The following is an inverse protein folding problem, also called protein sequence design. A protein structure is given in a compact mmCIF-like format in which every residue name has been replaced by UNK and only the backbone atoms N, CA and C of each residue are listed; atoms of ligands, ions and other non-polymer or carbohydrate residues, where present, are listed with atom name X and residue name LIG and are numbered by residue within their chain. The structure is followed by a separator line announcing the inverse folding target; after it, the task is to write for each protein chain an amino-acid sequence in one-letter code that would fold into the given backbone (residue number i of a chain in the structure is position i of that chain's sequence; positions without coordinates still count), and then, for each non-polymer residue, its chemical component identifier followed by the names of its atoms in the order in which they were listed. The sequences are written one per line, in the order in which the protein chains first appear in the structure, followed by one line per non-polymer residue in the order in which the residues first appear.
data_IF_812780286544
#
_entry.id   IF_812780286544
#
_cell.length_a   1.000
_cell.length_b   1.000
_cell.length_c   1.000
_cell.angle_alpha   90.00
_cell.angle_beta   90.00
_cell.angle_gamma   90.00
#
_symmetry.space_group_name_H-M   'P 1'
#
loop_
_entity.id
_entity.type
_entity.pdbx_description
1 polymer ?
#
# COMPACT_ATOMS: atom_id res chain seq x y z
N UNK A 1 14.50 5.26 1.11
CA UNK A 1 13.46 4.53 2.01
C UNK A 1 14.22 3.76 2.60
N UNK A 2 14.11 2.92 3.58
CA UNK A 2 15.22 2.45 4.34
C UNK A 2 14.35 1.30 5.03
N UNK A 3 15.21 -0.12 4.64
CA UNK A 3 15.07 -1.07 5.63
C UNK A 3 15.45 -1.31 6.99
N UNK A 4 14.74 -2.01 8.24
CA UNK A 4 15.68 -1.96 9.34
C UNK A 4 15.25 -3.21 9.74
N UNK A 5 15.64 -4.29 9.72
CA UNK A 5 16.08 -5.55 9.59
C UNK A 5 16.03 -5.56 11.31
N UNK A 6 15.24 -6.60 11.74
CA UNK A 6 15.34 -6.88 13.58
C UNK A 6 17.06 -7.04 14.09
N UNK A 7 16.93 -6.69 15.09
CA UNK A 7 18.96 -6.57 15.48
C UNK A 7 19.12 -8.44 15.52
N UNK A 8 18.41 -9.55 15.87
CA UNK A 8 18.50 -10.59 15.83
C UNK A 8 18.78 -11.11 14.75
N UNK A 9 18.86 -10.60 13.66
CA UNK A 9 19.19 -10.79 12.06
C UNK A 9 17.94 -11.65 11.51
N UNK A 10 16.37 -11.32 11.82
CA UNK A 10 15.42 -11.70 11.71
C UNK A 10 14.60 -10.63 10.77
N UNK A 11 14.19 -11.29 9.72
CA UNK A 11 13.87 -10.19 8.65
C UNK A 11 12.33 -9.69 9.16
N UNK A 12 12.01 -9.60 10.54
CA UNK A 12 10.75 -9.08 10.63
C UNK A 12 11.17 -7.54 10.79
N UNK A 13 10.14 -6.56 10.83
CA UNK A 13 10.89 -4.94 10.67
C UNK A 13 10.99 -4.52 9.15
N UNK A 14 11.20 -5.45 8.00
CA UNK A 14 11.94 -5.51 6.67
C UNK A 14 10.20 -4.37 6.17
N UNK A 15 10.61 -3.18 5.69
CA UNK A 15 9.79 -2.02 5.19
C UNK A 15 9.79 -2.43 3.99
N UNK A 16 8.76 -2.02 2.80
CA UNK A 16 8.64 -1.67 1.32
C UNK A 16 7.50 -0.81 1.35
N UNK A 17 7.61 0.39 0.27
CA UNK A 17 7.32 1.36 0.34
C UNK A 17 7.12 1.70 -1.45
N UNK A 18 6.00 1.33 -1.61
CA UNK A 18 5.71 1.90 -2.87
C UNK A 18 5.26 3.12 -3.36
N UNK A 19 5.23 3.74 -4.37
CA UNK A 19 4.62 5.26 -4.79
C UNK A 19 4.10 4.85 -6.05
N UNK A 20 2.48 5.75 -6.15
CA UNK A 20 1.74 5.19 -7.10
C UNK A 20 1.42 6.80 -7.18
N UNK A 21 0.80 7.50 -8.64
CA UNK A 21 -0.50 8.00 -9.19
C UNK A 21 -1.18 7.23 -9.12
N UNK A 22 -2.45 7.94 -9.27
CA UNK A 22 -3.98 7.07 -9.40
C UNK A 22 -4.42 8.28 -10.55
N UNK A 23 -4.57 7.45 -11.99
CA UNK A 23 -4.78 8.24 -12.80
C UNK A 23 -6.40 8.13 -12.45
N UNK A 24 -6.80 9.60 -13.46
CA UNK A 24 -8.34 9.42 -13.60
C UNK A 24 -9.25 8.79 -14.17
N UNK A 25 -8.47 7.79 -15.38
CA UNK A 25 -9.32 6.61 -15.76
C UNK A 25 -9.83 5.27 -14.53
N UNK A 26 -9.00 5.57 -13.68
CA UNK A 26 -9.30 4.99 -12.31
C UNK A 26 -10.28 5.58 -10.93
N UNK A 27 -10.95 6.36 -11.83
CA UNK A 27 -12.57 7.26 -10.85
C UNK A 27 -13.54 5.37 -11.14
N UNK A 28 -14.16 5.27 -10.38
CA UNK A 28 -15.23 4.59 -10.05
C UNK A 28 -16.64 5.27 -9.60
N UNK A 29 -16.27 6.08 -8.59
CA UNK A 29 -18.02 6.54 -7.85
C UNK A 29 -17.88 7.95 -8.10
N UNK A 30 -18.78 8.91 -8.25
CA UNK A 30 -18.91 10.13 -8.35
C UNK A 30 -17.89 11.27 -7.44
N UNK A 31 -17.69 12.06 -7.79
CA UNK A 31 -16.41 12.50 -7.36
C UNK A 31 -14.85 12.11 -7.17
N UNK A 32 -14.84 11.60 -8.45
CA UNK A 32 -13.47 10.67 -8.81
C UNK A 32 -13.02 9.77 -7.43
N UNK A 33 -13.80 9.33 -6.92
CA UNK A 33 -13.49 8.37 -5.68
C UNK A 33 -13.05 7.10 -6.30
N UNK A 34 -12.13 6.21 -5.92
CA UNK A 34 -11.61 5.30 -6.48
C UNK A 34 -11.97 4.14 -5.50
N UNK A 35 -12.76 2.74 -6.35
CA UNK A 35 -12.75 1.55 -5.26
C UNK A 35 -11.98 1.17 -4.21
N UNK A 36 -12.34 0.69 -3.20
CA UNK A 36 -11.56 -0.38 -1.96
C UNK A 36 -10.62 -0.94 -2.91
N UNK A 37 -11.32 -1.70 -3.83
CA UNK A 37 -10.47 -3.16 -4.49
C UNK A 37 -9.12 -2.47 -5.21
N UNK A 38 -8.85 -1.21 -5.90
CA UNK A 38 -7.55 -0.84 -6.03
C UNK A 38 -6.52 -0.90 -5.00
N UNK A 39 -7.08 -0.63 -4.01
CA UNK A 39 -6.24 -0.40 -2.64
C UNK A 39 -5.28 -1.86 -2.32
N UNK A 40 -6.27 -3.03 -2.53
CA UNK A 40 -5.95 -4.15 -2.28
C UNK A 40 -5.13 -5.17 -3.18
N UNK A 41 -5.38 -4.34 -4.42
CA UNK A 41 -4.76 -4.65 -5.50
C UNK A 41 -3.41 -3.97 -5.21
N UNK A 42 -3.22 -2.73 -4.80
CA UNK A 42 -1.53 -2.13 -4.69
C UNK A 42 -1.27 -2.81 -3.42
N UNK A 43 -1.70 -3.46 -2.72
CA UNK A 43 -1.15 -4.24 -1.44
C UNK A 43 -0.55 -5.63 -1.77
N UNK A 44 -1.24 -6.05 -2.98
CA UNK A 44 -0.51 -7.23 -4.13
C UNK A 44 0.75 -7.01 -4.41
N UNK A 45 0.56 -6.04 -4.75
CA UNK A 45 2.23 -5.47 -5.64
C UNK A 45 3.28 -5.62 -4.69
N UNK A 46 2.86 -4.44 -3.40
CA UNK A 46 3.95 -4.19 -2.26
C UNK A 46 4.57 -5.49 -1.43
N UNK A 47 3.04 -6.24 -1.35
CA UNK A 47 3.91 -7.61 -0.40
C UNK A 47 4.63 -8.61 -1.55
N UNK A 48 4.47 -8.15 -2.68
CA UNK A 48 5.09 -9.34 -3.82
C UNK A 48 6.87 -8.60 -3.83
N UNK A 49 6.78 -7.53 -3.73
CA UNK A 49 8.44 -7.01 -3.37
C UNK A 49 9.05 -7.46 -2.49
N UNK A 50 8.10 -7.09 -1.58
CA UNK A 50 8.56 -7.59 0.13
C UNK A 50 9.13 -9.15 0.19
N UNK A 51 7.87 -10.01 -0.07
CA UNK A 51 8.21 -10.69 -0.19
C UNK A 51 9.81 -11.70 -0.95
N UNK A 52 9.77 -10.66 -2.40
CA UNK A 52 11.44 -11.05 -3.23
C UNK A 52 12.66 -10.86 -2.14
N UNK A 53 11.97 -9.65 -1.78
CA UNK A 53 13.46 -9.08 -0.89
C UNK A 53 13.47 -9.80 0.74
N UNK A 54 13.08 -10.62 1.25
CA UNK A 54 12.96 -11.26 2.10
C UNK A 54 13.52 -13.11 1.73
N UNK A 55 12.54 -13.60 1.00
CA UNK A 55 12.46 -15.06 0.67
C UNK A 55 12.93 -15.12 -0.96
N UNK A 56 13.52 -14.15 -1.95
CA UNK A 56 14.12 -14.60 -2.43
C UNK A 56 12.83 -15.20 -3.34
N UNK A 57 11.55 -15.18 -3.10
CA UNK A 57 10.51 -15.76 -4.42
C UNK A 57 9.31 -14.73 -3.90
N UNK A 58 8.46 -14.61 -5.04
CA UNK A 58 7.62 -13.70 -5.26
C UNK A 58 6.50 -14.14 -4.09
N UNK A 59 6.03 -15.39 -3.45
CA UNK A 59 5.21 -16.29 -3.03
C UNK A 59 3.61 -15.85 -3.11
N UNK A 60 2.77 -16.50 -3.09
CA UNK A 60 1.71 -15.90 -2.84
C UNK A 60 1.01 -15.41 -1.99
N UNK A 61 -0.27 -14.56 -1.87
CA UNK A 61 -1.06 -13.63 -1.05
C UNK A 61 -1.93 -14.59 -0.86
N UNK A 62 -2.16 -15.04 0.67
CA UNK A 62 -3.34 -16.01 1.00
C UNK A 62 -4.36 -15.27 1.71
N UNK A 63 -4.33 -14.26 2.38
CA UNK A 63 -5.46 -14.18 3.44
C UNK A 63 -5.15 -12.16 3.51
N UNK A 64 -6.38 -11.38 3.65
CA UNK A 64 -6.07 -10.49 4.15
C UNK A 64 -7.39 -10.34 5.51
N UNK A 65 -7.01 -9.63 6.73
CA UNK A 65 -7.67 -9.34 7.83
C UNK A 65 -7.55 -8.46 8.37
N UNK A 66 -8.76 -7.73 9.08
CA UNK A 66 -8.70 -6.36 9.23
C UNK A 66 -9.14 -5.29 8.71
N UNK A 67 -9.52 -5.60 7.09
CA UNK A 67 -9.47 -4.36 6.13
C UNK A 67 -10.39 -3.07 6.43
N UNK A 68 -9.80 -2.25 6.93
CA UNK A 68 -10.08 -0.67 6.97
C UNK A 68 -10.14 0.61 5.57
N UNK A 69 -11.13 1.34 5.24
CA UNK A 69 -11.27 1.86 4.49
C UNK A 69 -11.82 3.38 5.39
N UNK A 70 -10.63 4.15 6.00
CA UNK A 70 -10.57 4.87 6.79
C UNK A 70 -11.11 6.03 6.21
N UNK A 71 -10.70 6.65 4.95
CA UNK A 71 -10.93 7.45 3.93
C UNK A 71 -10.73 7.38 3.03
N UNK A 72 -11.49 8.09 1.55
CA UNK A 72 -11.26 7.50 0.21
C UNK A 72 -10.30 7.75 -0.45
N UNK A 73 -9.85 7.21 -1.19
CA UNK A 73 -8.92 7.55 -2.77
C UNK A 73 -9.44 8.15 -3.47
N UNK A 74 -8.80 9.09 -4.24
CA UNK A 74 -9.52 9.96 -5.56
C UNK A 74 -8.34 9.62 -6.30
N UNK A 75 -9.23 9.78 -7.55
CA UNK A 75 -8.34 9.75 -8.93
C UNK A 75 -7.48 11.04 -8.95
N UNK A 76 -6.71 11.06 -9.01
CA UNK A 76 -5.38 12.09 -8.72
C UNK A 76 -4.72 12.20 -7.95
N UNK A 77 -4.66 11.34 -6.76
CA UNK A 77 -3.83 11.48 -5.40
C UNK A 77 -2.36 10.42 -6.19
N UNK A 78 -1.80 11.09 -5.33
CA UNK A 78 -0.61 10.19 -5.47
C UNK A 78 -0.41 9.36 -3.84
N UNK A 79 0.13 8.08 -4.16
CA UNK A 79 -0.33 7.44 -2.96
C UNK A 79 1.20 6.83 -2.48
N UNK A 80 1.15 6.51 -1.35
CA UNK A 80 2.11 5.87 -0.65
C UNK A 80 1.57 4.57 -0.13
N UNK A 81 2.06 3.68 -0.64
CA UNK A 81 1.61 2.29 -0.24
C UNK A 81 2.69 1.30 0.54
N UNK A 82 2.87 0.98 1.94
CA UNK A 82 3.41 0.37 2.44
C UNK A 82 3.34 -1.05 3.25
N UNK A 83 4.32 -2.15 2.83
CA UNK A 83 4.30 -3.42 3.85
C UNK A 83 5.32 -3.03 4.78
N UNK A 84 4.71 -3.90 5.53
CA UNK A 84 6.26 -4.37 7.00
C UNK A 84 5.83 -5.80 7.12
N UNK A 85 7.07 -6.67 7.25
CA UNK A 85 6.99 -7.86 7.61
C UNK A 85 7.16 -7.66 9.61
N UNK A 86 5.71 -8.18 10.18
CA UNK A 86 5.30 -8.51 11.74
C UNK A 86 5.91 -9.56 11.92
N UNK A 87 5.57 -10.59 11.16
CA UNK A 87 5.93 -12.42 11.66
C UNK A 87 6.20 -12.71 10.60
N UNK A 88 7.20 -13.46 11.19
CA UNK A 88 7.56 -14.55 10.13
C UNK A 88 7.44 -16.41 10.91
N UNK A 89 6.49 -17.06 10.02
CA UNK A 89 6.48 -18.52 10.26
C UNK A 89 7.20 -19.12 9.11
N UNK A 90 7.12 -20.85 9.79
CA UNK A 90 7.98 -21.76 8.80
C UNK A 90 7.46 -21.10 7.44
N UNK A 91 6.19 -21.26 6.71
CA UNK A 91 5.60 -20.95 5.13
C UNK A 91 5.14 -19.35 5.32
N UNK A 92 4.75 -18.62 6.77
CA UNK A 92 4.13 -17.48 6.68
C UNK A 92 4.57 -15.84 6.82
N UNK A 93 4.31 -15.16 6.15
CA UNK A 93 4.96 -14.13 6.25
C UNK A 93 3.53 -13.00 6.63
N UNK A 94 3.24 -12.97 7.92
CA UNK A 94 2.39 -11.62 8.16
C UNK A 94 2.86 -10.20 7.76
N UNK A 95 1.93 -9.10 7.17
CA UNK A 95 2.23 -7.90 6.82
C UNK A 95 1.30 -6.97 7.43
N UNK A 96 1.92 -6.34 7.85
CA UNK A 96 0.91 -4.59 8.08
C UNK A 96 1.34 -4.03 6.77
N UNK A 97 -0.06 -3.41 6.51
CA UNK A 97 -0.63 -3.21 5.10
C UNK A 97 -1.45 -1.34 5.54
N UNK A 98 -0.49 -0.75 4.84
CA UNK A 98 -0.82 0.47 4.68
C UNK A 98 -1.37 1.52 3.61
N UNK A 99 -2.41 2.27 2.69
CA UNK A 99 -2.09 3.31 1.72
C UNK A 99 -2.79 4.60 3.06
N UNK A 100 -1.76 5.45 1.73
CA UNK A 100 -1.69 6.74 2.29
C UNK A 100 -1.87 7.71 1.24
N UNK A 101 -2.54 8.13 1.73
CA UNK A 101 -2.43 9.87 0.13
C UNK A 101 -1.48 10.64 0.97
N UNK A 102 -0.21 11.02 -0.28
CA UNK A 102 0.55 12.21 -0.13
C UNK A 102 0.19 13.60 -0.76
N UNK A 103 -0.77 13.59 -1.75
CA UNK A 103 -0.87 14.73 -2.88
C UNK A 103 -2.12 14.51 -3.17
N UNK A 104 -2.93 15.45 -3.80
CA UNK A 104 -4.36 15.27 -3.88
C UNK A 104 -4.31 16.14 -5.31
N UNK A 105 -5.25 16.13 -6.22
CA UNK A 105 -5.41 17.10 -7.08
C UNK A 105 -6.69 17.72 -6.67
N UNK A 106 -6.27 19.37 -6.98
CA UNK A 106 -7.41 20.17 -6.82
C UNK A 106 -7.89 20.88 -7.81
N UNK A 107 -8.62 20.25 -9.03
CA UNK A 107 -8.76 21.49 -10.31
C UNK A 107 -10.15 22.15 -10.23
N UNK A 108 -9.55 23.22 -11.11
CA UNK A 108 -10.39 24.44 -10.75
C UNK A 108 -10.66 24.65 -11.99
N UNK A 109 -11.98 25.36 -12.77
CA UNK A 109 -11.97 25.93 -13.82
C UNK A 109 -10.74 26.64 -14.62
N UNK A 110 -10.19 27.86 -13.56
CA UNK A 110 -9.10 27.98 -14.12
C UNK A 110 -7.55 27.69 -14.07
N UNK A 111 -7.40 26.21 -13.16
CA UNK A 111 -6.87 25.80 -13.03
C UNK A 111 -6.57 23.93 -13.14
N UNK A 112 -7.44 22.96 -14.67
CA UNK A 112 -7.57 21.94 -14.46
C UNK A 112 -6.82 21.38 -13.78
N UNK A 113 -5.19 21.16 -13.67
CA UNK A 113 -4.35 20.60 -12.93
C UNK A 113 -3.93 21.09 -11.73
N UNK A 114 -4.66 21.87 -11.22
CA UNK A 114 -3.80 22.20 -9.85
C UNK A 114 -4.40 20.95 -8.91
N UNK A 115 -2.93 20.56 -7.96
CA UNK A 115 -2.69 19.56 -6.77
C UNK A 115 -2.21 20.12 -5.82
N UNK A 116 -1.99 19.93 -4.93
CA UNK A 116 -1.06 20.38 -3.91
C UNK A 116 -0.59 18.91 -2.54
N UNK A 117 0.58 19.08 -2.64
CA UNK A 117 1.41 17.90 -1.29
C UNK A 117 0.62 18.21 0.28
N UNK A 118 -0.06 17.16 0.66
CA UNK A 118 -0.63 17.41 1.81
C UNK A 118 0.46 17.44 2.76
N UNK A 119 0.05 18.22 3.81
CA UNK A 119 0.67 18.97 5.17
C UNK A 119 1.30 17.63 6.09
N UNK A 120 0.22 16.91 5.92
CA UNK A 120 0.46 15.15 6.89
C UNK A 120 -0.31 14.19 5.55
N UNK A 121 0.57 13.07 5.73
CA UNK A 121 -0.29 12.07 4.55
C UNK A 121 -1.31 11.38 5.88
N UNK A 122 -2.40 11.61 4.27
CA UNK A 122 -4.03 10.84 5.11
C UNK A 122 -3.61 9.43 5.12
N UNK A 123 -4.14 8.44 5.90
CA UNK A 123 -4.20 7.29 6.26
C UNK A 123 -5.68 6.69 5.10
N UNK A 124 -5.70 6.49 3.98
CA UNK A 124 -7.01 5.98 3.47
C UNK A 124 -7.09 4.50 4.07
N UNK A 125 -6.06 3.39 3.77
CA UNK A 125 -6.84 2.14 4.11
C UNK A 125 -5.88 1.54 4.70
N UNK A 126 -6.01 0.61 5.44
CA UNK A 126 -4.97 -0.04 6.30
C UNK A 126 -5.65 -1.80 6.00
N UNK A 127 -4.81 -2.85 6.66
CA UNK A 127 -5.09 -4.13 6.22
C UNK A 127 -3.81 -4.84 7.02
N UNK A 128 -3.43 -6.20 7.20
CA UNK A 128 -3.07 -7.13 7.76
C UNK A 128 -2.98 -8.24 6.70
N UNK A 129 -2.28 -9.02 5.94
CA UNK A 129 -2.17 -9.79 5.13
C UNK A 129 -1.26 -10.79 5.39
N UNK A 130 -1.45 -12.11 4.84
CA UNK A 130 -0.73 -13.16 4.84
C UNK A 130 0.15 -13.92 3.54
N UNK A 131 1.20 -13.66 3.52
CA UNK A 131 1.88 -14.00 2.35
C UNK A 131 2.65 -15.43 2.61
N UNK A 132 2.60 -16.48 1.72
CA UNK A 132 2.53 -17.96 2.02
C UNK A 132 3.55 -18.31 0.67
N UNK A 133 4.96 -18.56 1.27
CA UNK A 133 6.19 -19.36 0.51
C UNK A 133 6.53 -20.55 0.52
N UNK A 134 6.95 -20.67 -0.78
CA UNK A 134 7.45 -22.29 -0.44
C UNK A 134 8.36 -22.81 -0.06
N UNK A 135 7.87 -24.01 0.48
CA UNK A 135 8.88 -24.78 1.76
C UNK A 135 10.07 -25.08 1.59
#
# INVERSE_FOLDING_TARGET
MSQHPAPDGSPVGTRVVHRRYVPYSHAHYAGNLVDGAYSLGLFGDVATELSIRVDGDEGLFASYDDVQFKAPVRAGDVLEVEAVLVRAGTRSRRLELEVRVVARGEPTAERPGAARVLAEPLVATTATGTVVVPG
#
